data_IF_586582398737
#
_entry.id   IF_586582398737
#
_cell.length_a   1.000
_cell.length_b   1.000
_cell.length_c   1.000
_cell.angle_alpha   90.00
_cell.angle_beta   90.00
_cell.angle_gamma   90.00
#
_symmetry.space_group_name_H-M   'P 1'
#
loop_
_entity.id
_entity.type
_entity.pdbx_description
1 polymer ?
#
# COMPACT_ATOMS: atom_id res chain seq x y z
N UNK A 1 7.58 3.50 -25.77
CA UNK A 1 5.70 4.43 -24.95
C UNK A 1 5.08 4.01 -25.94
N UNK A 2 3.87 3.84 -25.62
CA UNK A 2 2.62 3.26 -26.46
C UNK A 2 2.21 5.24 -27.09
N UNK A 3 1.58 5.57 -27.79
CA UNK A 3 0.50 6.45 -28.04
C UNK A 3 -0.38 6.13 -29.09
N UNK A 4 -1.69 6.13 -28.32
CA UNK A 4 -3.32 6.28 -29.39
C UNK A 4 -3.06 7.23 -30.30
N UNK A 5 -3.48 6.85 -31.29
CA UNK A 5 -3.65 7.86 -32.21
C UNK A 5 -5.08 7.37 -32.54
N UNK A 6 -6.23 9.08 -32.37
CA UNK A 6 -7.41 8.85 -32.91
C UNK A 6 -7.91 9.29 -33.73
N UNK A 7 -7.86 9.35 -35.25
CA UNK A 7 -9.12 10.73 -36.22
C UNK A 7 -9.91 9.25 -37.19
N UNK A 8 -10.77 9.95 -37.74
CA UNK A 8 -11.43 9.39 -38.66
C UNK A 8 -10.91 9.17 -40.02
N UNK A 9 -10.04 10.22 -40.54
CA UNK A 9 -9.46 10.25 -41.64
C UNK A 9 -8.39 8.75 -41.91
N UNK A 10 -8.57 7.88 -42.58
CA UNK A 10 -7.61 7.28 -42.73
C UNK A 10 -6.09 7.57 -42.97
N UNK A 11 -5.97 8.60 -44.08
CA UNK A 11 -4.87 9.16 -44.52
C UNK A 11 -4.10 10.22 -42.96
N UNK A 12 -4.85 11.04 -42.77
CA UNK A 12 -4.33 11.53 -41.68
C UNK A 12 -4.01 10.21 -40.17
N UNK A 13 -4.67 9.13 -40.10
CA UNK A 13 -3.66 7.70 -39.29
C UNK A 13 -2.98 7.73 -39.40
N UNK A 14 -2.63 6.96 -40.92
CA UNK A 14 -1.53 6.46 -41.22
C UNK A 14 -0.36 7.45 -41.32
N UNK A 15 -0.70 8.88 -41.93
CA UNK A 15 0.31 9.99 -42.00
C UNK A 15 1.30 9.76 -40.13
N UNK A 16 -0.01 10.17 -39.38
CA UNK A 16 0.91 9.98 -37.70
C UNK A 16 1.01 9.02 -36.92
N UNK A 17 0.53 7.84 -37.56
CA UNK A 17 0.91 6.52 -37.27
C UNK A 17 2.64 6.42 -37.90
N UNK A 18 2.80 6.55 -38.95
CA UNK A 18 4.36 6.27 -39.71
C UNK A 18 5.23 7.71 -38.87
N UNK A 19 4.86 8.43 -38.91
CA UNK A 19 5.21 9.59 -38.21
C UNK A 19 6.11 9.85 -36.36
N UNK A 20 5.20 9.14 -35.65
CA UNK A 20 5.19 9.31 -34.59
C UNK A 20 5.94 7.67 -34.23
N UNK A 21 6.01 6.46 -35.05
CA UNK A 21 6.61 5.39 -35.48
C UNK A 21 8.41 6.00 -35.19
N UNK A 22 8.01 6.47 -36.49
CA UNK A 22 9.61 7.44 -36.49
C UNK A 22 10.09 7.69 -35.95
N UNK A 23 9.55 8.44 -34.53
CA UNK A 23 10.05 9.06 -33.18
C UNK A 23 10.51 8.37 -32.24
N UNK A 24 10.27 6.64 -32.39
CA UNK A 24 10.72 5.84 -32.02
C UNK A 24 9.29 5.66 -30.66
N UNK A 25 8.18 5.78 -30.97
CA UNK A 25 6.85 5.32 -29.96
C UNK A 25 6.31 4.52 -30.95
N UNK A 26 5.55 3.36 -30.21
CA UNK A 26 4.58 2.58 -30.35
C UNK A 26 3.23 2.88 -30.86
N UNK A 27 2.81 3.15 -31.92
CA UNK A 27 1.52 3.80 -32.22
C UNK A 27 0.13 2.85 -31.63
N UNK A 28 -0.80 3.04 -31.41
CA UNK A 28 -2.25 2.15 -31.00
C UNK A 28 -2.83 3.60 -32.01
N UNK A 29 -3.62 2.55 -33.14
CA UNK A 29 -4.50 3.05 -33.55
C UNK A 29 -6.03 2.89 -32.94
N UNK A 30 -7.33 4.05 -33.65
CA UNK A 30 -8.38 3.83 -33.25
C UNK A 30 -9.12 4.63 -34.59
N UNK A 31 -10.47 4.14 -34.81
CA UNK A 31 -10.91 4.94 -36.48
C UNK A 31 -11.87 5.53 -35.68
N UNK A 32 -12.41 5.84 -34.20
CA UNK A 32 -13.20 6.49 -33.91
C UNK A 32 -13.50 6.82 -32.33
N UNK A 33 -13.97 7.46 -31.93
CA UNK A 33 -13.67 7.74 -30.37
C UNK A 33 -14.35 6.67 -29.68
N UNK A 34 -15.22 5.73 -30.34
CA UNK A 34 -15.16 4.47 -29.56
C UNK A 34 -14.45 3.56 -29.53
N UNK A 35 -13.56 2.75 -30.46
CA UNK A 35 -12.45 2.39 -30.15
C UNK A 35 -11.44 2.91 -29.53
N UNK A 36 -11.24 4.34 -29.74
CA UNK A 36 -10.48 5.12 -28.87
C UNK A 36 -11.00 4.88 -27.22
N UNK A 37 -11.60 5.08 -26.78
CA UNK A 37 -12.25 4.72 -25.53
C UNK A 37 -12.48 3.44 -25.35
N UNK A 38 -12.87 2.61 -25.81
CA UNK A 38 -11.85 1.34 -25.52
C UNK A 38 -10.78 0.49 -25.22
N UNK A 39 -10.01 1.41 -26.05
CA UNK A 39 -8.05 1.18 -25.80
C UNK A 39 -8.00 1.90 -24.33
N UNK A 40 -8.60 2.78 -23.86
CA UNK A 40 -8.37 3.67 -23.12
C UNK A 40 -8.86 2.59 -21.44
N UNK A 41 -9.75 2.17 -21.75
CA UNK A 41 -10.07 1.38 -20.61
C UNK A 41 -9.43 0.70 -20.08
N UNK A 42 -8.16 0.08 -21.04
CA UNK A 42 -7.62 -1.10 -21.03
C UNK A 42 -6.54 -0.55 -19.57
N UNK A 43 -5.95 -1.75 -19.12
CA UNK A 43 -4.74 -1.98 -17.74
C UNK A 43 -3.48 -1.31 -18.26
N UNK A 44 -3.36 -1.51 -19.67
CA UNK A 44 -2.10 -1.15 -19.97
C UNK A 44 -2.04 -0.14 -21.38
N UNK A 45 -3.52 0.63 -20.96
CA UNK A 45 -3.52 1.88 -21.80
C UNK A 45 -2.28 3.01 -22.50
N UNK A 46 -3.03 3.07 -23.35
CA UNK A 46 -1.20 4.46 -23.39
C UNK A 46 -1.84 5.54 -22.70
N UNK A 47 -0.19 6.26 -22.52
CA UNK A 47 -0.52 7.13 -21.24
C UNK A 47 -0.46 8.40 -22.58
N UNK A 48 -0.29 8.79 -23.36
CA UNK A 48 0.00 9.84 -23.98
C UNK A 48 -1.00 9.40 -25.79
N UNK A 49 -2.04 10.18 -25.87
CA UNK A 49 -3.15 10.17 -26.89
C UNK A 49 -2.97 11.67 -27.51
N UNK A 50 -3.22 11.13 -29.34
CA UNK A 50 -3.56 12.43 -30.16
C UNK A 50 -4.88 11.86 -30.61
N UNK A 51 -6.15 12.87 -30.53
CA UNK A 51 -7.08 12.67 -30.60
C UNK A 51 -7.59 13.82 -31.79
N UNK A 52 -8.27 13.31 -32.71
CA UNK A 52 -9.02 14.39 -33.43
C UNK A 52 -10.31 14.76 -32.99
N UNK A 53 -10.27 16.51 -33.03
CA UNK A 53 -11.76 16.67 -32.42
C UNK A 53 -13.05 15.96 -32.73
N UNK A 54 -12.94 15.95 -34.28
CA UNK A 54 -14.12 15.42 -34.61
C UNK A 54 -14.13 14.43 -35.06
N UNK A 55 -14.77 13.49 -34.92
CA UNK A 55 -14.86 11.97 -34.72
C UNK A 55 -16.01 10.98 -34.74
N UNK A 56 -16.30 10.14 -35.79
CA UNK A 56 -17.98 9.35 -34.98
C UNK A 56 -17.89 9.00 -34.08
N UNK A 57 -18.99 8.71 -33.79
CA UNK A 57 -19.90 8.11 -32.16
C UNK A 57 -19.36 8.99 -31.15
N UNK A 58 -18.04 9.27 -30.68
CA UNK A 58 -17.62 10.27 -29.86
C UNK A 58 -16.45 11.07 -30.29
N UNK A 59 -16.68 12.62 -29.94
CA UNK A 59 -15.62 13.39 -30.06
C UNK A 59 -14.63 13.20 -29.66
N UNK A 60 -13.39 14.06 -29.97
CA UNK A 60 -12.32 13.63 -28.98
C UNK A 60 -12.68 14.92 -27.92
N UNK A 61 -13.45 15.93 -27.56
CA UNK A 61 -13.64 16.40 -26.28
C UNK A 61 -14.41 16.06 -25.57
N UNK A 62 -15.50 15.45 -26.32
CA UNK A 62 -16.11 13.97 -25.16
C UNK A 62 -15.52 12.86 -24.56
N UNK A 63 -14.22 12.40 -25.46
CA UNK A 63 -12.91 11.62 -24.96
C UNK A 63 -12.39 12.39 -23.79
N UNK A 64 -12.11 13.39 -24.40
CA UNK A 64 -11.11 14.22 -22.88
C UNK A 64 -11.93 13.88 -21.74
N UNK A 65 -13.43 14.50 -22.01
CA UNK A 65 -14.37 14.12 -20.81
C UNK A 65 -14.42 13.40 -20.01
N UNK A 66 -14.35 12.11 -20.41
CA UNK A 66 -14.87 10.56 -19.82
C UNK A 66 -13.22 10.60 -19.63
N UNK A 67 -12.29 10.51 -20.07
CA UNK A 67 -11.21 10.08 -19.27
C UNK A 67 -10.72 11.05 -18.30
N UNK A 68 -11.56 12.07 -17.72
CA UNK A 68 -10.83 13.13 -16.87
C UNK A 68 -11.98 12.55 -15.55
N UNK A 69 -13.41 12.20 -16.02
CA UNK A 69 -13.80 11.43 -14.70
C UNK A 69 -13.86 10.57 -14.37
N UNK A 70 -12.59 9.53 -14.97
CA UNK A 70 -12.17 8.59 -14.56
C UNK A 70 -11.11 8.74 -13.49
N UNK A 71 -11.24 8.42 -12.51
CA UNK A 71 -9.93 8.77 -11.13
C UNK A 71 -9.06 7.17 -11.32
N UNK A 72 -8.00 7.47 -12.69
CA UNK A 72 -7.14 6.56 -12.39
C UNK A 72 -6.02 7.22 -11.89
N UNK A 73 -5.13 5.95 -11.54
CA UNK A 73 -3.95 6.78 -11.27
C UNK A 73 -2.66 7.04 -11.76
N UNK A 74 -3.13 6.52 -13.26
CA UNK A 74 -2.32 6.45 -14.37
C UNK A 74 -2.53 7.81 -15.50
N UNK A 75 -2.01 8.88 -15.39
CA UNK A 75 -2.16 9.50 -16.05
C UNK A 75 -2.09 9.68 -17.54
N UNK A 76 -3.29 10.38 -18.31
CA UNK A 76 -3.06 10.25 -19.82
C UNK A 76 -2.69 11.40 -20.57
N UNK A 77 -2.07 11.90 -21.10
CA UNK A 77 -1.86 13.31 -21.83
C UNK A 77 -2.51 13.21 -23.31
N UNK A 78 -3.42 14.14 -23.05
CA UNK A 78 -4.34 14.45 -24.34
C UNK A 78 -3.75 15.77 -25.49
N UNK A 79 -3.31 15.06 -26.32
CA UNK A 79 -3.00 16.19 -27.50
C UNK A 79 -4.43 16.51 -28.67
N UNK A 80 -5.33 17.24 -28.33
CA UNK A 80 -6.48 17.59 -29.62
C UNK A 80 -5.73 17.91 -30.72
N UNK A 81 -6.05 17.76 -31.78
CA UNK A 81 -6.12 17.82 -33.25
C UNK A 81 -7.08 18.49 -34.12
N UNK A 82 -7.36 19.66 -33.95
CA UNK A 82 -8.56 20.67 -34.53
C UNK A 82 -8.43 21.28 -35.79
N UNK A 83 -9.63 21.88 -36.58
CA UNK A 83 -9.55 22.46 -37.65
C UNK A 83 -10.29 23.48 -37.27
N UNK A 84 -10.59 23.84 -36.34
CA UNK A 84 -11.10 24.73 -35.09
C UNK A 84 -10.21 25.89 -35.13
N UNK A 85 -10.22 26.92 -35.87
CA UNK A 85 -9.48 28.58 -34.95
C UNK A 85 -10.06 29.15 -34.53
N UNK A 86 -11.47 29.10 -33.93
CA UNK A 86 -12.19 30.26 -33.10
C UNK A 86 -11.88 30.01 -31.74
N UNK A 87 -11.39 31.04 -31.29
CA UNK A 87 -11.10 30.92 -30.05
C UNK A 87 -11.86 30.63 -28.80
N UNK A 88 -13.49 30.10 -28.64
CA UNK A 88 -14.37 29.42 -28.03
C UNK A 88 -13.74 27.79 -28.26
N UNK A 89 -13.93 27.59 -29.54
CA UNK A 89 -13.42 26.20 -29.17
C UNK A 89 -12.10 25.62 -29.03
N UNK A 90 -11.43 26.26 -28.72
CA UNK A 90 -9.78 26.29 -28.27
C UNK A 90 -10.22 26.19 -26.61
N UNK A 91 -11.14 26.99 -26.35
CA UNK A 91 -11.12 27.02 -24.49
C UNK A 91 -12.07 26.27 -24.56
N UNK A 92 -13.19 25.32 -25.35
CA UNK A 92 -14.08 24.10 -24.79
C UNK A 92 -13.29 23.19 -25.23
N UNK A 93 -12.31 22.92 -25.84
CA UNK A 93 -10.97 21.83 -25.52
C UNK A 93 -10.29 21.57 -24.45
N UNK A 94 -10.13 22.97 -23.73
CA UNK A 94 -9.08 22.85 -22.53
C UNK A 94 -9.70 22.22 -21.26
N UNK A 95 -11.36 23.05 -21.46
CA UNK A 95 -11.78 23.07 -20.15
C UNK A 95 -12.39 21.60 -20.19
N UNK A 96 -12.83 21.19 -21.43
CA UNK A 96 -13.14 19.67 -21.65
C UNK A 96 -11.80 18.58 -20.78
N UNK A 97 -10.42 19.40 -20.35
CA UNK A 97 -8.93 18.25 -20.13
C UNK A 97 -8.28 17.52 -20.69
N UNK A 98 -8.38 18.66 -22.36
CA UNK A 98 -7.07 18.21 -23.00
C UNK A 98 -5.91 19.46 -22.61
N UNK A 99 -4.62 18.59 -22.56
CA UNK A 99 -3.51 19.11 -22.15
C UNK A 99 -2.96 19.81 -23.34
N UNK A 100 -3.18 19.87 -24.42
CA UNK A 100 -2.65 20.85 -25.32
C UNK A 100 -3.86 20.45 -26.65
N UNK A 101 -3.34 21.43 -27.65
CA UNK A 101 -3.82 20.91 -28.51
C UNK A 101 -3.52 21.59 -30.13
N UNK A 102 -3.06 21.15 -31.47
CA UNK A 102 -3.03 21.57 -32.55
C UNK A 102 -3.41 22.19 -33.68
N UNK A 103 -3.59 23.30 -34.70
CA UNK A 103 -4.63 23.19 -35.26
C UNK A 103 -4.11 22.66 -36.64
N UNK A 104 -4.86 21.85 -36.97
CA UNK A 104 -4.71 21.53 -38.77
C UNK A 104 -4.33 22.77 -39.87
N UNK A 105 -3.97 22.54 -40.73
CA UNK A 105 -2.75 21.52 -41.15
C UNK A 105 -1.29 22.30 -40.10
N UNK A 106 -0.98 21.07 -39.72
CA UNK A 106 0.02 20.94 -38.60
C UNK A 106 1.21 20.80 -39.48
N UNK A 107 2.79 21.59 -38.65
CA UNK A 107 3.78 20.91 -39.18
C UNK A 107 4.31 19.96 -38.05
N UNK A 108 5.12 18.89 -38.83
CA UNK A 108 5.49 17.48 -37.79
C UNK A 108 6.39 18.19 -36.87
N UNK A 109 7.10 19.08 -36.98
CA UNK A 109 8.56 19.70 -35.39
C UNK A 109 7.34 20.15 -34.64
N UNK A 110 6.20 20.75 -34.76
CA UNK A 110 5.48 21.03 -33.68
C UNK A 110 4.98 20.07 -33.00
N UNK A 111 4.19 19.10 -33.89
CA UNK A 111 3.56 17.58 -33.00
C UNK A 111 4.71 16.79 -32.76
N UNK A 112 5.78 16.91 -33.04
CA UNK A 112 7.11 16.50 -32.28
C UNK A 112 7.10 17.00 -30.69
N UNK A 113 7.33 18.65 -30.71
CA UNK A 113 7.75 19.37 -29.36
C UNK A 113 6.62 19.09 -28.66
N UNK A 114 5.10 19.03 -28.86
CA UNK A 114 4.44 18.45 -27.76
C UNK A 114 3.96 16.94 -27.10
N UNK A 115 4.34 16.53 -28.48
CA UNK A 115 4.41 14.41 -28.01
C UNK A 115 5.74 14.79 -26.90
N UNK A 116 6.75 15.42 -27.48
CA UNK A 116 7.70 15.37 -26.38
C UNK A 116 7.05 16.23 -24.95
N UNK A 117 7.06 17.46 -24.85
CA UNK A 117 6.23 17.80 -23.74
C UNK A 117 5.52 16.93 -23.05
N UNK A 118 4.37 16.58 -23.92
CA UNK A 118 3.98 14.96 -23.24
C UNK A 118 3.83 13.98 -22.41
N UNK A 119 4.84 13.30 -23.08
CA UNK A 119 6.09 12.28 -22.64
C UNK A 119 6.73 13.34 -21.08
N UNK A 120 7.60 14.34 -21.10
CA UNK A 120 8.57 14.74 -19.95
C UNK A 120 6.90 14.91 -19.03
N UNK A 121 5.74 15.20 -19.13
CA UNK A 121 4.54 15.56 -18.19
C UNK A 121 4.11 13.81 -17.25
N UNK A 122 3.90 12.58 -18.44
CA UNK A 122 3.85 11.36 -18.32
C UNK A 122 5.13 11.19 -17.36
N UNK A 123 5.96 11.21 -17.50
CA UNK A 123 7.62 10.66 -16.99
C UNK A 123 7.31 11.44 -15.60
N UNK A 124 7.25 12.51 -15.78
CA UNK A 124 6.94 13.23 -14.25
C UNK A 124 6.28 12.90 -12.91
N UNK A 125 4.98 12.96 -13.83
CA UNK A 125 3.96 12.16 -13.16
C UNK A 125 4.06 10.54 -12.20
N UNK A 126 4.37 10.04 -13.25
CA UNK A 126 5.08 8.81 -12.70
C UNK A 126 6.07 8.52 -12.05
N UNK A 127 7.23 9.38 -11.69
CA UNK A 127 7.89 9.65 -10.76
C UNK A 127 7.51 10.01 -9.32
N UNK A 128 6.54 11.36 -9.74
CA UNK A 128 6.17 11.62 -8.78
C UNK A 128 5.27 10.57 -7.77
N UNK A 129 4.36 9.88 -8.17
CA UNK A 129 3.51 8.76 -7.81
C UNK A 129 4.51 7.93 -7.47
N UNK A 130 5.87 7.28 -7.53
CA UNK A 130 6.34 6.14 -7.10
C UNK A 130 7.22 6.95 -5.54
N UNK A 131 7.42 8.16 -6.28
CA UNK A 131 8.16 8.58 -4.88
C UNK A 131 7.44 8.66 -3.93
N UNK A 132 5.98 8.91 -3.84
CA UNK A 132 5.11 9.08 -2.69
C UNK A 132 4.91 8.24 -2.32
N UNK A 133 4.68 6.93 -3.30
CA UNK A 133 4.77 5.43 -2.73
C UNK A 133 5.31 5.32 -1.60
N UNK A 134 6.90 5.18 -2.18
CA UNK A 134 7.74 4.88 -1.04
C UNK A 134 8.00 5.77 0.17
N UNK A 135 8.03 7.00 -0.23
CA UNK A 135 7.92 7.70 1.04
C UNK A 135 6.96 7.88 2.12
N UNK A 136 5.70 7.49 1.53
CA UNK A 136 4.76 6.65 2.25
C UNK A 136 5.07 4.87 2.74
N UNK A 137 5.25 4.43 2.37
CA UNK A 137 5.99 3.04 2.83
C UNK A 137 7.10 2.80 4.18
N UNK A 138 7.79 4.06 3.61
CA UNK A 138 8.98 4.38 4.56
C UNK A 138 8.58 4.98 5.83
N UNK A 139 7.70 5.54 5.73
CA UNK A 139 6.85 6.92 6.92
C UNK A 139 5.81 5.58 7.80
N UNK A 140 5.19 4.05 7.19
CA UNK A 140 4.90 3.52 7.55
C UNK A 140 4.69 2.49 7.83
N UNK A 141 5.84 2.12 7.39
CA UNK A 141 6.37 0.40 7.68
C UNK A 141 8.33 0.33 7.96
N UNK A 142 8.08 -0.71 8.97
CA UNK A 142 9.52 -0.99 9.47
C UNK A 142 10.38 -1.60 8.03
N UNK A 143 11.82 -0.50 8.08
CA UNK A 143 12.13 -0.94 6.93
C UNK A 143 13.02 -2.32 6.58
N UNK A 144 13.36 -2.99 7.81
CA UNK A 144 14.01 -4.52 8.26
C UNK A 144 12.58 -5.19 7.77
N UNK A 145 11.77 -5.39 8.51
CA UNK A 145 10.79 -6.58 8.40
C UNK A 145 9.18 -6.15 7.46
N UNK A 146 9.54 -5.07 7.22
CA UNK A 146 8.04 -4.43 5.74
C UNK A 146 6.66 -4.93 6.36
N UNK A 147 7.02 -4.92 7.90
CA UNK A 147 5.53 -4.38 8.41
C UNK A 147 5.14 -3.18 9.07
N UNK A 148 4.27 -2.96 9.28
CA UNK A 148 3.94 -1.76 9.81
C UNK A 148 4.86 -1.04 10.84
N UNK A 149 5.23 -0.29 11.27
CA UNK A 149 6.40 0.28 12.32
C UNK A 149 5.47 0.53 13.90
N UNK A 150 6.26 1.03 14.71
CA UNK A 150 5.61 1.24 15.74
C UNK A 150 4.39 2.39 15.69
N UNK A 151 4.79 3.61 15.18
CA UNK A 151 3.90 4.65 15.00
C UNK A 151 2.99 4.44 14.37
N UNK A 152 2.80 3.46 13.37
CA UNK A 152 1.55 2.95 12.35
C UNK A 152 0.51 2.28 13.48
N UNK A 153 1.24 1.25 13.81
CA UNK A 153 0.53 0.08 13.85
C UNK A 153 -0.17 0.64 15.32
N UNK A 154 0.45 1.59 16.18
CA UNK A 154 -0.20 2.31 17.41
C UNK A 154 -1.96 3.42 17.04
N UNK A 155 -1.56 4.36 15.89
CA UNK A 155 -2.70 4.69 15.25
C UNK A 155 -3.40 3.91 14.73
N UNK A 156 -3.24 2.52 14.12
CA UNK A 156 -4.10 1.46 13.94
C UNK A 156 -4.75 0.68 14.78
N UNK A 157 -4.33 0.63 15.75
CA UNK A 157 -4.75 -0.04 17.43
C UNK A 157 -6.22 0.86 17.80
N UNK A 158 -5.75 2.52 17.49
CA UNK A 158 -6.84 3.89 18.12
C UNK A 158 -7.89 3.77 17.15
N UNK A 159 -7.28 3.58 15.77
CA UNK A 159 -8.67 3.67 14.32
C UNK A 159 -9.46 2.26 15.07
N UNK A 160 -8.68 1.19 15.49
CA UNK A 160 -9.58 0.05 15.27
C UNK A 160 -10.35 -0.20 16.56
N UNK A 161 -9.45 0.80 17.66
CA UNK A 161 -10.86 0.71 18.64
C UNK A 161 -12.19 1.66 18.43
N UNK A 162 -11.91 2.86 18.11
CA UNK A 162 -13.00 3.78 17.79
C UNK A 162 -14.11 3.05 16.80
N UNK A 163 -13.77 1.77 15.59
CA UNK A 163 -14.30 1.25 14.96
C UNK A 163 -15.12 0.31 15.82
N UNK A 164 -14.28 -0.88 17.03
CA UNK A 164 -14.80 -1.67 17.65
C UNK A 164 -16.16 -0.79 18.37
N UNK A 165 -15.70 -0.07 19.07
CA UNK A 165 -17.22 0.73 19.74
C UNK A 165 -18.33 0.88 18.67
N UNK A 166 -18.35 1.92 17.73
CA UNK A 166 -19.38 2.13 16.65
C UNK A 166 -20.24 1.19 16.32
N UNK A 167 -19.22 -0.51 15.46
CA UNK A 167 -19.57 -2.06 15.10
C UNK A 167 -20.12 -3.00 16.75
N UNK A 168 -19.86 -2.60 17.42
CA UNK A 168 -20.35 -3.10 18.71
C UNK A 168 -19.13 -4.43 18.60
N UNK A 169 -18.06 -4.60 18.10
CA UNK A 169 -17.58 -5.89 17.87
C UNK A 169 -16.20 -5.44 19.06
N UNK A 170 -15.32 -6.83 19.60
CA UNK A 170 -14.37 -7.03 20.55
C UNK A 170 -13.04 -6.60 19.52
N UNK A 171 -11.93 -6.48 20.38
CA UNK A 171 -10.75 -6.16 19.34
C UNK A 171 -9.68 -7.00 20.29
N UNK A 172 -9.08 -7.82 20.25
CA UNK A 172 -8.11 -8.88 20.48
C UNK A 172 -6.49 -7.77 20.21
N UNK A 173 -5.91 -7.78 21.24
CA UNK A 173 -4.19 -7.10 21.46
C UNK A 173 -3.83 -7.65 21.78
N UNK A 174 -2.72 -8.48 20.46
CA UNK A 174 -1.60 -9.36 21.53
C UNK A 174 -0.20 -8.16 21.31
N UNK A 175 0.94 -8.66 22.59
CA UNK A 175 2.53 -8.26 22.53
C UNK A 175 2.64 -9.51 22.33
N UNK A 176 3.87 -9.43 21.76
CA UNK A 176 5.01 -10.44 21.42
C UNK A 176 6.06 -10.33 21.33
N UNK A 177 6.84 -10.79 21.86
CA UNK A 177 8.87 -10.92 22.12
C UNK A 177 9.45 -11.91 21.65
N UNK A 178 10.41 -12.08 20.87
CA UNK A 178 11.10 -13.50 20.66
C UNK A 178 11.97 -13.54 21.68
N UNK A 179 11.86 -14.89 22.18
CA UNK A 179 12.33 -15.49 23.09
C UNK A 179 13.87 -15.57 22.83
N UNK A 180 14.87 -14.79 23.71
CA UNK A 180 16.77 -15.20 23.79
C UNK A 180 16.88 -14.25 23.07
N UNK A 181 16.24 -13.71 22.22
CA UNK A 181 17.09 -12.48 20.81
C UNK A 181 18.54 -12.28 20.90
N UNK A 182 18.55 -11.72 22.19
CA UNK A 182 19.81 -10.92 22.39
C UNK A 182 20.97 -12.17 22.24
N UNK A 183 21.03 -13.25 22.64
CA UNK A 183 22.03 -14.47 22.33
C UNK A 183 22.25 -15.14 21.12
N UNK A 184 21.07 -14.84 20.54
CA UNK A 184 21.26 -14.75 18.57
C UNK A 184 22.04 -13.69 18.32
N UNK A 185 21.97 -12.56 18.28
CA UNK A 185 22.77 -11.34 18.19
C UNK A 185 24.33 -11.46 18.61
N UNK A 186 24.29 -11.87 20.09
CA UNK A 186 25.61 -11.98 20.76
C UNK A 186 26.27 -13.51 20.34
N UNK A 187 26.10 -14.70 19.70
CA UNK A 187 26.25 -15.30 19.28
C UNK A 187 26.51 -15.39 17.14
N UNK A 188 25.82 -15.04 16.93
CA UNK A 188 25.45 -15.58 15.27
C UNK A 188 26.04 -13.94 15.05
N UNK A 189 26.33 -13.00 15.36
CA UNK A 189 25.85 -11.61 14.54
C UNK A 189 24.53 -10.75 14.38
N UNK A 190 24.23 -9.60 14.12
CA UNK A 190 23.36 -9.13 13.97
C UNK A 190 22.84 -9.06 12.56
N UNK A 191 23.61 -9.49 11.98
CA UNK A 191 23.41 -9.99 10.22
C UNK A 191 21.72 -11.58 10.37
N UNK A 192 22.78 -12.08 11.09
CA UNK A 192 21.55 -13.35 11.66
C UNK A 192 20.38 -12.99 12.65
N UNK A 193 20.55 -11.93 13.34
CA UNK A 193 19.36 -11.28 14.68
C UNK A 193 18.11 -10.90 13.40
N UNK A 194 18.65 -9.74 12.25
CA UNK A 194 18.14 -9.44 11.17
C UNK A 194 17.27 -10.15 10.11
N UNK A 195 17.78 -11.70 9.73
CA UNK A 195 16.62 -12.52 9.64
C UNK A 195 16.19 -13.25 10.29
N UNK A 196 16.45 -13.70 11.27
CA UNK A 196 15.44 -14.04 12.29
C UNK A 196 13.72 -12.86 12.69
N UNK A 197 13.97 -11.22 12.72
CA UNK A 197 13.45 -10.93 13.06
C UNK A 197 12.54 -10.63 10.99
N UNK A 198 12.75 -10.51 10.19
CA UNK A 198 12.28 -10.78 9.10
C UNK A 198 11.73 -12.15 8.62
N UNK A 199 12.51 -13.21 9.58
CA UNK A 199 11.24 -14.82 9.01
C UNK A 199 10.06 -14.44 9.93
N UNK A 200 10.21 -13.83 11.32
CA UNK A 200 9.41 -14.33 12.54
C UNK A 200 8.08 -12.60 11.97
N UNK A 201 8.71 -11.73 11.47
CA UNK A 201 7.40 -10.99 10.64
C UNK A 201 6.76 -11.36 9.75
N UNK A 202 7.55 -12.97 8.45
CA UNK A 202 6.89 -13.27 7.86
C UNK A 202 5.68 -14.27 8.27
N UNK A 203 5.95 -15.05 9.37
CA UNK A 203 5.57 -16.43 9.66
C UNK A 203 4.13 -15.75 10.47
N UNK A 204 4.11 -14.76 11.27
CA UNK A 204 3.34 -13.71 11.92
C UNK A 204 2.33 -13.38 10.67
N UNK A 205 2.88 -12.63 9.77
CA UNK A 205 1.99 -12.69 8.78
C UNK A 205 0.94 -13.56 8.16
N UNK A 206 2.01 -14.84 8.07
CA UNK A 206 1.08 -15.78 7.66
C UNK A 206 0.19 -16.47 8.49
N UNK A 207 0.25 -16.43 10.02
CA UNK A 207 -0.67 -16.99 10.81
C UNK A 207 -1.85 -15.68 11.27
N UNK A 208 -1.84 -14.65 10.95
CA UNK A 208 -3.13 -13.70 11.02
C UNK A 208 -3.85 -13.77 9.73
N UNK A 209 -5.44 -13.49 10.17
CA UNK A 209 -6.00 -13.25 9.02
C UNK A 209 -5.84 -11.60 7.91
N UNK A 210 -6.21 -11.44 6.98
CA UNK A 210 -5.95 -10.52 5.83
C UNK A 210 -6.49 -9.05 6.02
N UNK A 211 -7.42 -9.01 7.15
CA UNK A 211 -7.99 -8.17 7.70
C UNK A 211 -7.46 -7.29 9.49
N UNK A 212 -6.38 -8.41 9.81
CA UNK A 212 -5.84 -8.63 10.97
C UNK A 212 -4.53 -7.33 10.42
N UNK A 213 -3.79 -6.92 11.66
CA UNK A 213 -2.59 -5.98 11.25
C UNK A 213 -1.78 -6.90 12.18
N UNK A 214 -0.32 -6.25 11.62
CA UNK A 214 1.07 -6.74 12.60
C UNK A 214 2.01 -5.48 12.32
N UNK A 215 2.35 -4.89 13.25
CA UNK A 215 4.03 -4.14 13.59
C UNK A 215 4.86 -4.38 14.69
N UNK A 216 5.86 -4.24 13.98
CA UNK A 216 7.50 -3.83 14.82
C UNK A 216 7.07 -2.63 15.79
N UNK A 217 6.68 -3.11 16.88
CA UNK A 217 7.13 -2.50 18.19
C UNK A 217 8.20 -2.05 18.97
N UNK A 218 9.04 -2.68 18.85
CA UNK A 218 10.17 -2.14 19.83
C UNK A 218 11.49 -2.90 18.63
N UNK A 219 12.77 -3.28 19.68
CA UNK A 219 13.89 -4.52 19.06
C UNK A 219 13.26 -5.38 18.42
N UNK A 220 12.77 -6.70 19.31
CA UNK A 220 12.72 -7.84 19.05
C UNK A 220 10.70 -8.05 19.24
N UNK A 221 10.15 -6.71 19.89
CA UNK A 221 8.98 -6.70 20.01
C UNK A 221 7.91 -6.35 18.59
N UNK A 222 6.71 -7.00 18.85
CA UNK A 222 5.70 -7.20 17.65
C UNK A 222 4.56 -6.99 18.49
N UNK A 223 3.51 -6.12 17.64
CA UNK A 223 1.71 -6.11 17.88
C UNK A 223 1.00 -6.47 16.78
N UNK A 224 0.50 -7.34 17.21
CA UNK A 224 -1.03 -7.93 16.68
C UNK A 224 -2.32 -7.48 17.04
N UNK A 225 -2.95 -6.44 16.29
CA UNK A 225 -4.55 -6.55 16.28
C UNK A 225 -5.32 -7.22 15.38
N UNK A 226 -6.20 -7.85 16.27
CA UNK A 226 -7.22 -9.06 15.78
C UNK A 226 -8.74 -7.93 15.96
N UNK A 227 -9.40 -7.45 15.12
CA UNK A 227 -10.53 -6.88 14.88
C UNK A 227 -11.49 -7.97 14.93
N UNK A 228 -12.67 -7.85 15.67
CA UNK A 228 -13.63 -9.05 15.96
C UNK A 228 -13.12 -10.01 16.96
N UNK A 229 -11.88 -10.31 17.38
CA UNK A 229 -11.74 -11.32 18.39
C UNK A 229 -12.04 -10.93 19.77
N UNK A 230 -13.52 -11.82 20.33
CA UNK A 230 -12.98 -11.99 21.61
C UNK A 230 -12.07 -12.87 22.16
N UNK A 231 -12.09 -12.94 23.73
CA UNK A 231 -11.09 -13.59 24.41
C UNK A 231 -10.60 -15.12 24.21
N UNK A 232 -11.55 -15.51 23.47
CA UNK A 232 -11.13 -17.15 23.40
C UNK A 232 -10.99 -17.21 21.79
N UNK A 233 -11.41 -16.18 20.46
CA UNK A 233 -10.52 -16.22 19.72
C UNK A 233 -9.35 -15.55 19.72
N UNK A 234 -8.87 -14.75 20.54
CA UNK A 234 -7.92 -13.60 20.67
C UNK A 234 -6.45 -14.81 21.47
N UNK A 235 -7.41 -15.72 22.44
CA UNK A 235 -6.06 -16.39 23.08
C UNK A 235 -5.99 -17.75 21.55
N UNK A 236 -6.79 -17.87 21.78
CA UNK A 236 -6.62 -19.19 20.10
C UNK A 236 -5.29 -18.64 18.66
N UNK A 237 -5.95 -17.02 18.42
CA UNK A 237 -4.76 -16.64 17.29
C UNK A 237 -3.74 -16.86 17.99
N UNK A 238 -2.96 -16.27 19.23
CA UNK A 238 -2.16 -15.78 20.08
C UNK A 238 -1.09 -17.64 19.94
N UNK A 239 -1.68 -18.50 20.22
CA UNK A 239 -1.39 -19.39 20.27
C UNK A 239 -1.42 -20.00 18.61
N UNK A 240 -2.03 -19.94 17.69
CA UNK A 240 -1.28 -20.10 16.35
C UNK A 240 -0.43 -19.09 15.79
N UNK A 241 -0.07 -18.33 16.65
CA UNK A 241 1.27 -17.07 16.25
C UNK A 241 2.36 -18.23 16.63
N UNK A 242 2.09 -18.35 18.05
CA UNK A 242 3.53 -18.84 18.68
C UNK A 242 3.54 -20.11 18.16
N UNK A 243 2.76 -20.77 17.56
CA UNK A 243 3.60 -22.34 17.25
C UNK A 243 3.53 -21.95 15.56
N UNK A 244 3.41 -21.03 14.93
CA UNK A 244 3.83 -20.67 13.45
C UNK A 244 5.48 -20.24 13.70
N UNK A 245 5.53 -20.02 14.98
CA UNK A 245 6.91 -19.23 15.02
C UNK A 245 8.02 -20.21 15.61
N UNK A 246 7.63 -21.01 16.18
CA UNK A 246 8.01 -22.41 17.06
C UNK A 246 8.25 -23.89 15.98
N UNK A 247 7.34 -23.22 14.83
CA UNK A 247 7.34 -24.82 13.98
C UNK A 247 8.61 -25.09 13.08
N UNK A 248 9.20 -24.69 12.65
CA UNK A 248 10.48 -24.88 11.95
C UNK A 248 11.62 -24.09 12.24
N UNK A 249 12.79 -24.49 11.99
CA UNK A 249 14.37 -23.47 13.20
C UNK A 249 13.93 -22.46 11.56
N UNK A 250 14.54 -21.30 11.92
CA UNK A 250 14.64 -20.32 10.93
C UNK A 250 16.09 -20.35 9.95
N UNK A 251 16.38 -20.36 8.80
CA UNK A 251 17.53 -20.47 8.52
C UNK A 251 18.09 -18.76 8.48
N UNK A 252 19.55 -19.07 9.15
CA UNK A 252 19.79 -17.78 9.24
C UNK A 252 21.56 -18.17 8.53
N UNK A 253 21.80 -16.76 7.87
CA UNK A 253 23.52 -16.73 7.77
C UNK A 253 23.76 -16.23 8.56
N UNK A 254 24.82 -16.54 9.07
CA UNK A 254 25.99 -15.79 10.02
C UNK A 254 27.27 -14.83 9.82
N UNK A 255 27.92 -13.11 10.12
CA UNK A 255 29.00 -13.19 9.80
C UNK A 255 29.89 -13.59 9.16
N UNK A 256 30.28 -14.99 8.98
CA UNK A 256 30.75 -15.79 7.90
C UNK A 256 29.98 -16.43 6.88
N UNK A 257 29.12 -16.05 6.80
CA UNK A 257 28.34 -16.81 5.62
C UNK A 257 28.29 -18.23 5.45
N UNK A 258 28.09 -18.76 6.58
CA UNK A 258 27.80 -20.22 7.00
C UNK A 258 26.17 -19.86 7.16
N UNK A 259 25.32 -21.00 6.80
CA UNK A 259 24.31 -21.41 6.76
C UNK A 259 24.05 -22.57 7.83
N UNK A 260 22.96 -21.64 8.68
CA UNK A 260 22.67 -22.62 9.97
C UNK A 260 21.25 -22.44 9.90
N UNK A 261 20.57 -22.92 11.20
CA UNK A 261 18.61 -22.96 11.49
C UNK A 261 18.88 -22.87 12.74
N UNK A 262 18.01 -21.80 13.23
CA UNK A 262 17.80 -21.47 14.66
C UNK A 262 16.81 -22.27 15.17
N UNK A 263 16.37 -22.73 16.23
CA UNK A 263 15.07 -23.27 16.61
C UNK A 263 14.65 -22.08 17.56
N UNK A 264 13.79 -21.20 17.28
CA UNK A 264 13.34 -20.07 18.16
C UNK A 264 11.85 -19.87 18.51
N UNK A 265 11.71 -19.59 19.72
CA UNK A 265 10.39 -19.55 20.56
C UNK A 265 10.09 -17.83 20.63
N UNK A 266 8.81 -17.63 20.77
CA UNK A 266 8.22 -16.01 21.42
C UNK A 266 7.25 -16.67 22.50
N UNK A 267 7.73 -15.32 23.39
CA UNK A 267 6.83 -15.15 24.70
C UNK A 267 5.55 -14.34 24.06
N UNK A 268 3.94 -14.25 24.78
CA UNK A 268 2.76 -13.51 23.99
C UNK A 268 2.39 -12.97 25.44
N UNK A 269 2.07 -11.81 25.01
CA UNK A 269 1.24 -11.46 25.89
C UNK A 269 -1.14 -10.89 25.90
N UNK A 270 -0.95 -11.24 26.18
CA UNK A 270 -2.77 -11.06 25.27
C UNK A 270 -3.83 -9.94 25.84
N UNK A 271 -4.89 -9.81 25.53
CA UNK A 271 -5.69 -8.93 26.06
C UNK A 271 -6.97 -8.87 24.92
N UNK A 272 -8.14 -8.75 25.63
CA UNK A 272 -9.33 -8.22 24.12
C UNK A 272 -10.24 -6.98 25.03
N UNK A 273 -10.67 -6.16 24.71
CA UNK A 273 -11.57 -5.11 24.38
C UNK A 273 -12.95 -5.44 24.74
N UNK A 274 -13.75 -5.30 24.98
CA UNK A 274 -14.96 -5.52 24.81
C UNK A 274 -15.66 -3.96 24.11
N UNK A 275 -16.46 -3.86 23.55
CA UNK A 275 -17.62 -2.94 22.96
C UNK A 275 -18.37 -2.36 24.04
N UNK A 276 -18.33 -1.18 24.39
CA UNK A 276 -18.54 -0.13 25.11
C UNK A 276 -17.60 0.13 26.63
N UNK A 277 -16.69 -0.67 26.00
CA UNK A 277 -15.23 -0.37 27.97
C UNK A 277 -14.80 0.97 26.52
N UNK A 278 -14.62 2.18 27.56
CA UNK A 278 -13.74 3.16 27.14
C UNK A 278 -12.63 3.24 27.48
N UNK A 279 -11.48 2.19 27.11
CA UNK A 279 -10.58 2.11 27.37
C UNK A 279 -9.47 2.80 26.19
N UNK A 280 -8.32 3.34 26.78
CA UNK A 280 -7.59 3.86 25.78
C UNK A 280 -6.56 2.90 25.75
N UNK A 281 -5.80 3.10 24.00
CA UNK A 281 -4.73 2.30 23.50
C UNK A 281 -3.81 2.46 24.01
N UNK A 282 -3.27 2.69 24.90
CA UNK A 282 -2.29 3.03 25.89
C UNK A 282 -2.56 1.78 27.49
N UNK A 283 -3.58 1.75 27.70
CA UNK A 283 -4.34 1.27 28.44
C UNK A 283 -3.86 -0.79 28.32
N UNK A 284 -4.33 -0.55 27.45
CA UNK A 284 -4.68 -2.03 26.40
C UNK A 284 -3.35 -2.47 26.32
N UNK A 285 -2.47 -1.65 25.77
CA UNK A 285 -1.11 -2.26 25.51
C UNK A 285 -0.65 -2.36 27.00
N UNK A 286 -0.71 -1.37 28.23
CA UNK A 286 -0.01 -2.08 29.31
C UNK A 286 -0.34 -3.36 29.53
N UNK A 287 -1.84 -3.55 29.75
CA UNK A 287 -2.52 -4.98 30.16
C UNK A 287 -1.42 -6.21 29.15
N UNK A 288 -1.19 -5.77 28.07
CA UNK A 288 -0.62 -7.05 27.06
C UNK A 288 0.97 -7.09 27.43
N UNK A 289 1.44 -5.79 27.99
CA UNK A 289 2.96 -5.87 27.94
C UNK A 289 3.11 -6.78 29.51
N UNK A 290 2.27 -6.62 30.71
CA UNK A 290 1.97 -6.85 31.67
C UNK A 290 1.87 -9.02 31.74
N UNK A 291 0.80 -8.98 30.87
CA UNK A 291 0.70 -10.48 30.17
C UNK A 291 1.89 -10.80 29.71
N UNK A 292 3.27 -10.32 28.64
CA UNK A 292 4.10 -10.79 28.28
C UNK A 292 5.27 -10.89 29.27
N UNK A 293 5.52 -9.83 29.81
CA UNK A 293 6.14 -10.18 30.89
C UNK A 293 6.31 -11.40 32.01
N UNK A 294 4.67 -11.76 32.41
CA UNK A 294 4.17 -12.74 33.24
C UNK A 294 5.03 -13.91 32.49
N UNK A 295 4.40 -14.37 30.68
CA UNK A 295 5.02 -15.22 29.80
C UNK A 295 6.36 -15.68 29.97
N UNK A 296 6.96 -14.27 29.54
CA UNK A 296 8.94 -14.95 29.97
C UNK A 296 9.12 -15.14 31.69
N UNK A 297 8.76 -14.80 32.83
CA UNK A 297 8.84 -15.22 33.76
C UNK A 297 7.95 -16.43 34.21
N UNK A 298 7.38 -16.87 33.35
CA UNK A 298 6.55 -18.20 33.60
C UNK A 298 7.57 -19.36 32.73
N UNK A 299 8.33 -18.90 32.13
CA UNK A 299 9.27 -20.05 31.67
C UNK A 299 9.51 -19.79 29.88
N UNK A 300 8.81 -18.85 29.43
CA UNK A 300 8.98 -18.61 28.10
C UNK A 300 7.70 -19.13 26.98
N UNK A 301 8.10 -19.04 25.75
CA UNK A 301 7.10 -19.74 25.11
C UNK A 301 6.03 -20.19 25.06
N UNK A 302 5.17 -19.17 25.95
CA UNK A 302 3.81 -19.47 26.14
C UNK A 302 2.96 -18.16 25.52
N UNK A 303 2.16 -18.01 25.86
CA UNK A 303 0.29 -17.51 25.58
C UNK A 303 -0.03 -16.91 27.05
N UNK A 304 0.16 -16.09 27.81
CA UNK A 304 -0.39 -15.01 28.76
C UNK A 304 -1.39 -14.36 28.39
N UNK A 305 -2.79 -14.71 28.96
CA UNK A 305 -4.15 -13.73 28.17
C UNK A 305 -4.08 -13.23 29.87
N UNK A 306 -4.21 -11.66 29.83
CA UNK A 306 -5.40 -10.92 31.46
C UNK A 306 -6.51 -10.47 30.75
N UNK A 307 -7.81 -10.45 31.49
CA UNK A 307 -8.90 -9.67 30.90
C UNK A 307 -8.98 -8.28 32.05
N UNK A 308 -9.77 -7.71 31.01
CA UNK A 308 -9.67 -6.11 31.81
C UNK A 308 -10.72 -6.06 32.89
N UNK A 309 -11.48 -6.82 32.64
CA UNK A 309 -12.68 -6.57 33.82
C UNK A 309 -12.33 -6.90 35.25
N UNK A 310 -11.14 -7.80 35.24
CA UNK A 310 -10.29 -8.31 36.49
C UNK A 310 -9.30 -6.97 36.99
N UNK A 311 -9.15 -6.38 36.29
CA UNK A 311 -7.78 -4.90 37.12
C UNK A 311 -8.43 -3.64 37.07
N UNK A 312 -9.85 -3.15 36.52
CA UNK A 312 -10.08 -1.52 36.95
C UNK A 312 -10.65 -1.59 37.92
N UNK A 313 -10.33 -2.96 38.95
CA UNK A 313 -10.42 -2.75 40.40
C UNK A 313 -9.51 -2.11 40.64
N UNK A 314 -8.02 -2.35 40.47
CA UNK A 314 -7.18 -2.35 41.09
C UNK A 314 -6.32 -1.21 41.04
N UNK A 315 -6.29 -0.78 39.71
CA UNK A 315 -5.73 0.68 39.16
C UNK A 315 -7.11 1.73 39.33
N UNK A 316 -7.65 1.79 39.96
CA UNK A 316 -8.34 3.33 40.90
C UNK A 316 -8.04 3.45 41.85
N UNK A 317 -7.18 2.40 42.75
CA UNK A 317 -7.04 2.15 43.58
C UNK A 317 -5.20 2.49 44.84
N UNK A 318 -4.74 3.49 43.75
CA UNK A 318 -3.55 3.66 43.83
C UNK A 318 -3.31 5.15 43.72
N UNK A 319 -3.74 6.35 44.40
CA UNK A 319 -2.97 7.87 44.50
C UNK A 319 -2.00 8.27 44.47
N UNK A 320 -0.90 7.25 44.59
CA UNK A 320 0.38 7.97 45.02
C UNK A 320 1.75 6.99 44.18
N UNK A 321 1.29 7.32 42.86
CA UNK A 321 3.10 7.08 41.68
C UNK A 321 3.44 8.26 40.84
#
# INVERSE_FOLDING_TARGET
>A
MKVLIADDSIVSRHMLEATVKKWGYEPVVAADGQEAWAILQKPDAPQLAILDWMMPSLTGVELCRLVRQQQREAYTYILLLTSKNQREDLIEGMTAGADDYITKPFNHHELQVRIRAGRRIVELQAELLRTQAALREQATHDALTKIFNRHTIFEVLEKELRRSDRENLPIGLVMLDIDHFKIVNDTYGHIAGDAVLRESARRIKSAIRSYDSVGRYGGEEFLVILPGCDEACTRSQSERIRKALASEAMPVHDENATDTSLALTASLGCTTALPGLKISAETLLQIADESLYEAKRGGRNRVVFRSILGDVGSLVNDPLR
#
